data_IF_351849029954
#
_entry.id   IF_351849029954
#
_cell.length_a   1.000
_cell.length_b   1.000
_cell.length_c   1.000
_cell.angle_alpha   90.00
_cell.angle_beta   90.00
_cell.angle_gamma   90.00
#
_symmetry.space_group_name_H-M   'P 1'
#
loop_
_entity.id
_entity.type
_entity.pdbx_description
1 polymer ?
#
# COMPACT_ATOMS: atom_id res chain seq x y z
N UNK A 1 37.38 -32.55 -26.21
CA UNK A 1 37.77 -34.04 -27.29
C UNK A 1 36.14 -34.33 -26.61
N UNK A 2 35.67 -34.55 -27.39
CA UNK A 2 34.48 -35.26 -28.39
C UNK A 2 33.33 -35.13 -28.03
N UNK A 3 32.28 -34.75 -28.66
CA UNK A 3 30.90 -34.23 -29.37
C UNK A 3 30.17 -35.47 -29.33
N UNK A 4 29.47 -36.28 -28.92
CA UNK A 4 27.99 -36.87 -29.77
C UNK A 4 27.04 -36.36 -30.01
N UNK A 5 26.66 -35.93 -31.55
CA UNK A 5 25.47 -35.40 -31.75
C UNK A 5 24.58 -36.80 -31.75
N UNK A 6 22.78 -37.14 -31.47
CA UNK A 6 22.41 -37.54 -32.08
C UNK A 6 20.89 -36.95 -32.63
N UNK A 7 21.02 -36.85 -33.83
CA UNK A 7 19.84 -36.51 -34.40
C UNK A 7 18.68 -37.74 -34.51
N UNK A 8 17.58 -37.07 -33.99
CA UNK A 8 16.53 -38.51 -34.06
C UNK A 8 15.09 -37.25 -35.13
N UNK A 9 15.14 -37.16 -36.23
CA UNK A 9 13.60 -36.55 -36.75
C UNK A 9 12.47 -37.57 -36.50
N UNK A 10 11.74 -36.95 -36.13
CA UNK A 10 9.72 -37.50 -35.95
C UNK A 10 8.88 -36.23 -35.68
N UNK A 11 8.18 -35.99 -36.69
CA UNK A 11 7.15 -35.26 -37.22
C UNK A 11 6.34 -34.58 -35.94
N UNK A 12 5.81 -33.44 -36.52
CA UNK A 12 4.58 -32.68 -36.23
C UNK A 12 4.69 -31.86 -34.65
N UNK A 13 5.09 -30.81 -35.29
CA UNK A 13 4.76 -29.73 -34.70
C UNK A 13 4.24 -28.54 -34.96
N UNK A 14 3.19 -28.21 -34.59
CA UNK A 14 2.25 -26.83 -34.40
C UNK A 14 3.23 -26.27 -33.43
N UNK A 15 4.41 -25.59 -34.70
CA UNK A 15 4.58 -24.40 -33.51
C UNK A 15 3.85 -23.21 -32.86
N UNK A 16 2.72 -23.62 -31.70
CA UNK A 16 2.64 -22.35 -31.08
C UNK A 16 4.01 -21.50 -30.57
N UNK A 17 3.67 -20.49 -31.64
CA UNK A 17 4.22 -19.45 -31.57
C UNK A 17 3.71 -18.61 -30.38
N UNK A 18 4.24 -18.27 -28.93
CA UNK A 18 4.04 -17.51 -27.95
C UNK A 18 4.39 -16.34 -27.96
N UNK A 19 3.64 -15.70 -28.60
CA UNK A 19 3.49 -14.13 -28.94
C UNK A 19 3.83 -13.81 -27.51
N UNK A 20 5.45 -13.39 -27.52
CA UNK A 20 5.39 -12.49 -26.11
C UNK A 20 4.30 -11.78 -26.21
N UNK A 21 3.46 -11.10 -25.38
CA UNK A 21 2.87 -10.19 -24.85
C UNK A 21 3.89 -9.20 -24.70
N UNK A 22 3.81 -7.96 -25.43
CA UNK A 22 5.20 -6.84 -24.78
C UNK A 22 3.72 -6.43 -23.79
N UNK A 23 4.79 -6.72 -22.82
CA UNK A 23 4.28 -6.63 -21.26
C UNK A 23 4.63 -5.11 -21.10
N UNK A 24 3.56 -4.66 -20.38
CA UNK A 24 3.45 -2.70 -20.73
C UNK A 24 4.75 -2.46 -19.27
N UNK A 25 5.68 -1.65 -19.47
CA UNK A 25 5.84 -1.17 -18.34
C UNK A 25 5.56 -0.34 -17.58
N UNK A 26 5.85 -1.03 -16.22
CA UNK A 26 4.78 -0.94 -14.66
C UNK A 26 6.47 -0.31 -13.76
N UNK A 27 6.90 1.04 -13.73
CA UNK A 27 7.38 2.15 -13.23
C UNK A 27 7.26 1.91 -11.48
N UNK A 28 7.92 1.33 -10.78
CA UNK A 28 8.00 1.36 -9.39
C UNK A 28 9.61 1.76 -8.40
N UNK A 29 9.07 2.51 -7.56
CA UNK A 29 9.82 2.91 -7.00
C UNK A 29 10.36 1.61 -4.96
N UNK A 30 11.47 1.30 -5.44
CA UNK A 30 12.19 0.35 -4.32
C UNK A 30 13.33 0.95 -4.04
N UNK A 31 13.58 0.70 -2.38
CA UNK A 31 15.06 0.34 -1.57
C UNK A 31 15.58 -0.54 -1.74
N UNK A 32 16.64 -0.42 -1.78
CA UNK A 32 17.45 -1.71 -1.87
C UNK A 32 18.89 -1.24 -1.04
N UNK A 33 19.25 -1.34 -0.09
CA UNK A 33 20.20 -1.24 0.98
C UNK A 33 19.68 0.34 1.33
N UNK A 34 21.10 1.04 1.11
CA UNK A 34 21.03 2.54 1.04
C UNK A 34 20.86 3.85 -0.45
N UNK A 35 20.23 2.73 -1.20
CA UNK A 35 19.91 3.38 -2.33
C UNK A 35 18.38 3.21 -2.78
N UNK A 36 17.99 4.52 -2.66
CA UNK A 36 16.50 4.36 -3.78
C UNK A 36 16.63 3.89 -4.68
N UNK A 37 16.10 2.93 -5.41
CA UNK A 37 15.88 2.23 -6.98
C UNK A 37 14.63 2.14 -7.37
N UNK A 38 14.87 3.02 -8.68
CA UNK A 38 13.27 3.33 -9.62
C UNK A 38 13.53 2.32 -10.78
N UNK A 39 13.05 1.11 -10.43
CA UNK A 39 12.84 0.10 -11.31
C UNK A 39 11.47 0.29 -12.64
N UNK A 40 11.97 -0.05 -13.51
CA UNK A 40 11.42 -1.03 -14.50
C UNK A 40 11.01 -2.19 -14.02
N UNK A 41 10.01 -2.63 -13.51
CA UNK A 41 9.38 -4.04 -13.39
C UNK A 41 9.71 -5.14 -14.52
N UNK A 42 9.05 -4.72 -15.73
CA UNK A 42 9.23 -5.97 -16.87
C UNK A 42 9.98 -6.54 -16.91
N UNK A 43 11.32 -5.50 -16.87
CA UNK A 43 12.60 -5.76 -17.50
C UNK A 43 13.76 -6.18 -16.48
N UNK A 44 13.62 -5.74 -15.03
CA UNK A 44 14.13 -5.71 -14.20
C UNK A 44 15.47 -4.35 -14.39
N UNK A 45 14.93 -3.06 -15.25
CA UNK A 45 15.95 -2.87 -15.52
C UNK A 45 15.83 -1.30 -14.73
N UNK A 46 17.26 -0.96 -13.98
CA UNK A 46 17.01 0.25 -13.33
C UNK A 46 16.98 1.25 -14.03
N UNK A 47 15.99 2.39 -13.60
CA UNK A 47 15.37 3.37 -14.95
C UNK A 47 16.56 4.81 -14.07
N UNK A 48 17.04 4.87 -12.75
CA UNK A 48 17.08 6.01 -11.82
C UNK A 48 17.99 5.07 -10.27
N UNK A 49 18.63 5.81 -10.14
CA UNK A 49 19.28 5.62 -9.11
C UNK A 49 19.32 6.95 -7.85
N UNK A 50 19.23 6.98 -6.59
CA UNK A 50 19.08 7.72 -5.58
C UNK A 50 19.93 7.19 -4.36
N UNK A 51 20.98 7.80 -4.30
CA UNK A 51 21.90 7.87 -3.70
C UNK A 51 21.57 8.42 -1.66
N UNK A 52 21.10 7.38 -0.92
CA UNK A 52 20.79 7.64 0.61
C UNK A 52 21.96 8.08 1.14
N UNK A 53 21.82 9.15 1.72
CA UNK A 53 23.36 9.10 2.27
C UNK A 53 23.25 7.95 4.39
N UNK A 54 24.48 7.67 4.47
CA UNK A 54 24.60 6.98 5.84
C UNK A 54 23.77 6.94 6.93
N UNK A 55 23.10 7.47 6.80
CA UNK A 55 22.39 8.11 8.01
C UNK A 55 20.65 8.19 7.82
N UNK A 56 20.57 8.20 6.20
CA UNK A 56 19.59 8.28 5.80
C UNK A 56 18.85 6.92 5.52
N UNK A 57 17.32 6.72 5.54
CA UNK A 57 16.73 5.34 5.38
C UNK A 57 14.89 6.16 5.05
N UNK A 58 14.61 5.07 3.75
CA UNK A 58 13.05 5.55 3.21
C UNK A 58 12.25 4.98 4.31
N UNK A 59 10.64 5.69 4.81
CA UNK A 59 9.94 5.37 4.90
C UNK A 59 8.96 4.53 3.94
N UNK A 60 7.46 5.19 4.44
CA UNK A 60 6.47 4.72 2.94
C UNK A 60 6.66 5.20 1.79
N UNK A 61 6.16 4.10 0.73
CA UNK A 61 6.05 5.03 -0.64
C UNK A 61 4.55 5.21 -0.98
N UNK A 62 4.16 6.52 -1.03
CA UNK A 62 2.68 6.37 -1.56
C UNK A 62 2.52 6.55 -3.06
N UNK A 63 1.78 6.10 -3.57
CA UNK A 63 1.48 6.28 -5.14
C UNK A 63 0.64 7.63 -5.27
N UNK A 64 0.53 8.60 -6.12
CA UNK A 64 0.09 10.03 -6.31
C UNK A 64 -0.84 9.41 -7.72
N UNK A 65 -1.73 10.82 -7.90
CA UNK A 65 -2.15 10.73 -9.41
C UNK A 65 -1.49 11.23 -10.36
N UNK A 66 -0.62 11.87 -9.96
CA UNK A 66 0.44 12.14 -11.22
C UNK A 66 1.91 11.82 -10.86
N UNK A 67 2.04 10.91 -10.07
CA UNK A 67 3.39 10.24 -9.81
C UNK A 67 3.87 9.50 -8.06
N UNK A 68 4.61 9.67 -7.27
CA UNK A 68 4.94 8.98 -6.11
C UNK A 68 5.43 10.34 -5.11
N UNK A 69 5.08 9.70 -4.08
CA UNK A 69 5.78 10.35 -2.75
C UNK A 69 6.32 9.34 -2.13
N UNK A 70 7.73 9.89 -1.97
CA UNK A 70 8.84 9.06 -1.01
C UNK A 70 9.07 9.71 0.31
N UNK A 71 8.82 9.00 1.47
CA UNK A 71 9.25 9.41 2.89
C UNK A 71 11.01 9.21 2.92
N UNK A 72 11.53 10.25 3.56
CA UNK A 72 13.29 9.90 3.59
C UNK A 72 13.15 10.37 5.37
N UNK A 73 13.75 9.28 5.84
CA UNK A 73 14.49 9.78 7.46
C UNK A 73 16.11 10.19 7.25
N UNK A 74 16.38 11.08 8.19
CA UNK A 74 17.89 10.83 8.85
C UNK A 74 18.09 10.49 9.93
N UNK A 75 18.98 9.86 10.45
CA UNK A 75 19.04 9.56 11.98
C UNK A 75 20.15 10.30 12.82
N UNK A 76 19.77 10.61 13.79
CA UNK A 76 21.01 11.12 14.51
C UNK A 76 22.45 10.08 14.52
N UNK A 77 22.49 8.46 14.21
CA UNK A 77 23.54 7.64 13.73
C UNK A 77 23.63 6.93 12.51
N UNK A 78 25.23 6.79 12.02
CA UNK A 78 25.15 5.65 10.57
C UNK A 78 24.00 4.48 10.92
N UNK A 79 23.09 4.38 9.69
CA UNK A 79 22.10 2.79 9.60
C UNK A 79 23.05 1.96 8.60
N UNK A 80 22.94 0.88 9.43
CA UNK A 80 24.02 -0.70 8.78
C UNK A 80 22.78 -1.52 8.56
N UNK A 81 23.02 -1.80 7.37
CA UNK A 81 21.72 -3.40 7.17
C UNK A 81 22.63 -4.56 7.64
N UNK A 82 21.85 -5.04 7.85
CA UNK A 82 22.23 -6.32 8.50
C UNK A 82 21.88 -7.69 7.96
N UNK A 83 22.86 -8.77 7.26
CA UNK A 83 22.20 -9.58 6.55
C UNK A 83 21.94 -11.17 8.00
N UNK A 84 20.83 -11.10 7.94
CA UNK A 84 20.34 -12.18 8.54
C UNK A 84 19.99 -13.57 7.81
N UNK A 85 20.29 -14.26 7.48
CA UNK A 85 19.68 -15.87 6.90
C UNK A 85 19.92 -15.76 5.09
N UNK A 86 20.66 -14.85 5.01
CA UNK A 86 20.40 -14.48 3.00
C UNK A 86 19.75 -13.27 3.37
N UNK A 87 18.88 -12.90 3.86
CA UNK A 87 18.59 -11.78 3.73
C UNK A 87 18.38 -10.35 4.24
N UNK A 88 18.31 -9.10 3.51
CA UNK A 88 18.83 -8.05 3.80
C UNK A 88 17.94 -7.62 4.81
N UNK A 89 18.26 -7.41 6.32
CA UNK A 89 16.93 -6.58 7.00
C UNK A 89 17.84 -4.95 7.25
N UNK A 90 16.97 -3.75 6.72
CA UNK A 90 16.95 -3.10 6.83
C UNK A 90 17.28 -2.36 8.05
N UNK A 91 18.28 -1.32 8.55
CA UNK A 91 18.50 -0.80 9.78
C UNK A 91 17.51 0.55 9.99
N UNK A 92 16.32 0.32 10.34
CA UNK A 92 15.15 1.93 10.11
C UNK A 92 15.33 2.04 11.52
N UNK A 93 15.38 3.57 12.24
CA UNK A 93 15.69 4.44 13.47
C UNK A 93 14.42 4.78 14.11
N UNK A 94 14.50 4.38 15.57
CA UNK A 94 13.80 4.87 16.46
C UNK A 94 13.19 6.21 16.37
N UNK A 95 12.08 6.14 16.62
CA UNK A 95 11.87 7.65 16.20
C UNK A 95 12.02 8.93 17.10
N UNK A 96 12.92 8.65 17.95
CA UNK A 96 13.80 9.36 18.89
C UNK A 96 15.21 9.56 18.12
N UNK A 97 15.83 8.70 16.86
CA UNK A 97 16.51 8.86 16.55
C UNK A 97 16.21 9.28 15.06
N UNK A 98 15.51 10.19 14.95
CA UNK A 98 15.39 11.07 13.70
C UNK A 98 15.12 12.23 13.84
N UNK A 99 16.40 12.79 13.03
CA UNK A 99 16.58 14.19 13.33
C UNK A 99 16.34 15.07 11.95
N UNK A 100 15.97 14.65 11.20
CA UNK A 100 14.78 14.73 10.42
C UNK A 100 14.29 13.78 9.53
N UNK A 101 13.21 14.17 8.79
CA UNK A 101 12.01 13.81 8.05
C UNK A 101 11.89 15.27 6.87
N UNK A 102 11.32 14.41 5.82
CA UNK A 102 11.34 14.75 4.42
C UNK A 102 10.10 14.23 3.71
N UNK A 103 9.42 14.45 2.53
CA UNK A 103 8.70 13.59 1.82
C UNK A 103 9.99 14.17 0.57
N UNK A 104 9.81 13.60 0.06
CA UNK A 104 10.20 13.47 -1.64
C UNK A 104 8.89 13.45 -2.84
N UNK A 105 8.54 14.18 -3.72
CA UNK A 105 7.79 13.93 -4.59
C UNK A 105 8.45 14.18 -5.96
N UNK A 106 7.93 12.69 -6.60
CA UNK A 106 8.32 12.43 -7.87
C UNK A 106 7.15 12.45 -9.10
N UNK A 107 7.50 12.60 -10.27
CA UNK A 107 6.58 12.78 -10.88
C UNK A 107 6.39 11.31 -11.86
N UNK A 108 5.25 10.91 -12.34
CA UNK A 108 5.36 9.45 -13.20
C UNK A 108 6.54 9.45 -13.97
N UNK A 109 7.76 9.76 -14.53
CA UNK A 109 8.39 9.79 -15.07
C UNK A 109 10.15 9.50 -14.02
N UNK A 110 9.36 9.05 -12.88
CA UNK A 110 10.35 9.06 -11.83
C UNK A 110 11.22 10.25 -11.70
N UNK A 111 11.42 11.72 -12.52
CA UNK A 111 11.66 12.38 -11.55
C UNK A 111 11.63 13.39 -10.75
N UNK A 112 12.02 14.49 -9.61
CA UNK A 112 11.97 14.59 -8.46
C UNK A 112 11.04 15.66 -8.89
N UNK A 113 10.02 16.22 -8.26
CA UNK A 113 9.33 17.91 -8.57
C UNK A 113 9.57 18.91 -7.46
N UNK A 114 9.40 17.97 -6.41
CA UNK A 114 9.33 18.93 -4.75
C UNK A 114 10.14 18.03 -3.87
N UNK A 115 10.13 19.12 -2.63
CA UNK A 115 10.61 18.30 -1.31
C UNK A 115 10.02 18.87 -0.49
N UNK A 116 9.39 18.46 0.50
CA UNK A 116 9.14 19.01 1.91
C UNK A 116 9.44 18.15 3.14
N UNK A 117 10.18 19.75 4.17
CA UNK A 117 10.69 19.07 5.17
C UNK A 117 9.96 18.96 6.07
N UNK A 118 9.64 17.84 6.65
CA UNK A 118 8.67 18.06 7.96
C UNK A 118 9.22 18.28 9.33
N UNK A 119 10.25 18.25 9.25
CA UNK A 119 10.70 18.33 10.26
C UNK A 119 11.00 20.00 10.76
N UNK A 120 11.02 20.60 9.22
CA UNK A 120 10.90 21.78 9.61
C UNK A 120 9.23 22.69 10.05
N UNK A 121 8.49 21.58 9.24
CA UNK A 121 6.64 21.95 9.52
C UNK A 121 6.54 21.97 11.18
N UNK A 122 7.47 20.92 11.70
CA UNK A 122 7.14 20.33 12.77
C UNK A 122 7.34 20.83 13.76
N UNK A 123 8.42 22.26 14.02
CA UNK A 123 8.97 23.07 14.58
C UNK A 123 8.26 24.30 14.55
N UNK A 124 7.34 24.43 13.36
CA UNK A 124 6.41 25.64 12.81
C UNK A 124 5.20 25.51 14.18
N UNK A 125 5.14 23.98 14.46
CA UNK A 125 3.88 23.80 15.46
C UNK A 125 4.23 22.96 16.91
N UNK A 126 5.20 24.09 17.18
CA UNK A 126 5.84 23.26 18.81
C UNK A 126 4.61 22.91 19.83
N UNK A 127 3.53 23.78 19.91
CA UNK A 127 2.35 23.12 20.44
C UNK A 127 1.08 21.63 19.97
N UNK A 128 2.15 20.83 18.84
CA UNK A 128 1.26 19.73 18.76
C UNK A 128 1.78 18.36 18.95
N UNK A 129 2.13 17.70 19.23
CA UNK A 129 2.53 15.87 19.61
C UNK A 129 2.26 15.79 17.69
N UNK A 130 3.58 16.00 17.16
CA UNK A 130 3.75 15.96 15.80
C UNK A 130 4.69 14.75 15.27
N UNK A 131 3.66 13.80 15.50
CA UNK A 131 4.81 12.02 15.10
C UNK A 131 5.42 12.61 13.37
N UNK A 132 6.42 12.48 13.70
CA UNK A 132 7.15 12.82 11.58
C UNK A 132 6.90 11.40 10.98
N UNK A 133 6.39 10.21 11.85
CA UNK A 133 6.05 9.02 11.26
C UNK A 133 5.03 8.78 10.91
N UNK A 134 4.38 8.97 10.80
CA UNK A 134 2.50 9.08 11.06
C UNK A 134 2.02 10.21 10.02
N UNK A 135 2.27 10.20 8.84
CA UNK A 135 1.51 10.74 7.95
C UNK A 135 1.05 10.55 6.87
N UNK A 136 -0.09 10.91 5.96
CA UNK A 136 -0.73 10.87 4.47
C UNK A 136 -0.99 11.89 3.98
N UNK A 137 -0.49 11.50 2.31
CA UNK A 137 -0.28 12.43 1.82
C UNK A 137 -2.04 12.34 0.67
N UNK A 138 -2.60 13.74 -0.11
CA UNK A 138 -3.56 13.24 -0.77
C UNK A 138 -3.12 12.83 -1.88
N UNK A 139 -4.08 12.08 -2.90
CA UNK A 139 -3.84 11.86 -3.92
C UNK A 139 -3.23 12.62 -5.33
N UNK A 140 -3.87 13.80 -5.06
CA UNK A 140 -3.42 14.94 -5.98
C UNK A 140 -2.21 15.71 -5.18
N UNK A 141 -1.35 15.49 -4.36
CA UNK A 141 -0.11 15.59 -3.93
C UNK A 141 -0.35 17.64 -3.04
N UNK A 142 -1.61 17.47 -2.88
CA UNK A 142 -1.54 18.70 -2.57
C UNK A 142 -1.60 18.89 -0.80
N UNK A 143 -2.22 17.91 -0.41
CA UNK A 143 -1.97 17.87 0.92
C UNK A 143 -1.17 17.12 1.56
N UNK A 144 -0.67 17.58 3.31
CA UNK A 144 -0.79 16.16 3.89
C UNK A 144 -1.01 16.04 5.14
N UNK A 145 -1.45 15.21 5.77
CA UNK A 145 -2.56 15.13 7.13
C UNK A 145 -1.36 14.32 8.09
N UNK A 146 -2.02 15.08 9.01
CA UNK A 146 -1.03 13.76 10.58
C UNK A 146 -1.77 13.90 11.43
N UNK A 147 -2.13 12.25 12.08
CA UNK A 147 -2.85 12.45 13.12
C UNK A 147 -2.09 12.87 14.38
N UNK A 148 -2.21 13.64 15.24
CA UNK A 148 -1.67 13.84 16.53
C UNK A 148 -2.47 13.40 17.82
N UNK A 149 -2.62 12.14 17.30
CA UNK A 149 -3.95 11.74 18.81
C UNK A 149 -4.97 12.47 19.06
N UNK A 150 -5.01 13.47 19.59
CA UNK A 150 -6.24 14.77 19.62
C UNK A 150 -6.86 15.17 18.14
N UNK A 151 -5.66 15.48 17.30
CA UNK A 151 -6.63 16.23 16.50
C UNK A 151 -5.96 15.30 14.64
N UNK A 152 -6.47 16.21 13.75
CA UNK A 152 -5.83 16.15 12.53
C UNK A 152 -5.41 17.13 12.33
N UNK A 153 -3.94 17.25 12.12
CA UNK A 153 -3.66 18.30 11.33
C UNK A 153 -3.29 18.43 9.86
N UNK A 154 -3.79 19.26 8.94
CA UNK A 154 -3.81 18.95 7.69
C UNK A 154 -2.78 20.62 7.39
N UNK A 155 -2.03 19.58 6.38
CA UNK A 155 -0.80 20.76 5.31
C UNK A 155 -1.33 21.34 4.08
N UNK A 156 -1.80 22.23 3.68
CA UNK A 156 -1.90 22.58 2.17
C UNK A 156 -0.35 23.33 1.48
N UNK A 157 0.32 22.65 0.78
CA UNK A 157 1.49 22.42 0.12
C UNK A 157 1.32 23.44 -0.78
N UNK A 158 0.10 24.34 -1.44
CA UNK A 158 0.38 25.57 -2.33
C UNK A 158 0.09 26.55 -1.66
N UNK A 159 -1.01 26.54 -0.45
CA UNK A 159 -1.19 27.96 0.15
C UNK A 159 -0.19 27.82 1.67
N UNK A 160 0.52 27.08 1.64
CA UNK A 160 1.58 27.24 2.93
C UNK A 160 0.94 27.07 4.16
N UNK A 161 -0.75 26.75 4.49
CA UNK A 161 -1.19 26.80 5.23
C UNK A 161 -1.62 25.26 6.23
N UNK A 162 -1.65 25.17 7.64
CA UNK A 162 -2.49 24.26 8.68
C UNK A 162 -4.04 24.86 8.58
N UNK A 163 -4.48 23.52 8.77
CA UNK A 163 -5.83 23.80 9.23
C UNK A 163 -5.49 22.29 10.04
N UNK A 164 -6.21 22.63 11.33
CA UNK A 164 -6.07 21.24 12.89
C UNK A 164 -8.15 21.44 12.41
N UNK A 165 -8.06 20.06 12.91
CA UNK A 165 -9.46 19.23 13.19
C UNK A 165 -9.79 18.46 14.07
N UNK A 166 -10.39 19.12 14.92
CA UNK A 166 -10.79 18.23 16.28
C UNK A 166 -12.07 17.39 16.33
N UNK A 167 -12.82 17.48 15.09
CA UNK A 167 -14.36 16.55 15.23
C UNK A 167 -13.99 15.16 15.32
N UNK A 168 -12.63 14.18 15.24
CA UNK A 168 -12.89 13.22 15.96
C UNK A 168 -13.02 13.17 17.19
N UNK A 169 -12.26 13.43 17.66
CA UNK A 169 -12.32 14.04 19.39
C UNK A 169 -13.39 14.15 20.27
N UNK A 170 -14.37 15.29 19.60
CA UNK A 170 -15.38 15.59 20.02
C UNK A 170 -16.50 14.65 19.58
N UNK A 171 -16.56 13.84 18.92
CA UNK A 171 -17.09 12.27 19.18
C UNK A 171 -16.69 11.20 19.66
N UNK A 172 -15.75 11.21 20.75
CA UNK A 172 -15.41 10.33 21.72
C UNK A 172 -14.17 9.18 20.64
N UNK A 173 -13.86 9.99 19.44
CA UNK A 173 -13.02 8.42 18.61
C UNK A 173 -11.14 8.80 18.90
N UNK A 174 -10.67 7.90 19.36
CA UNK A 174 -9.71 8.00 19.04
C UNK A 174 -8.82 7.38 17.62
N UNK A 175 -8.69 8.12 16.95
CA UNK A 175 -7.93 7.20 15.73
C UNK A 175 -6.54 7.26 15.57
N UNK A 176 -6.15 5.54 15.65
CA UNK A 176 -4.84 5.16 15.23
C UNK A 176 -4.20 5.50 14.33
N UNK A 177 -4.85 5.40 12.83
CA UNK A 177 -4.36 5.28 11.87
C UNK A 177 -5.65 6.26 10.57
N UNK A 178 -4.65 7.10 9.99
CA UNK A 178 -5.08 7.38 8.66
C UNK A 178 -4.93 7.58 7.26
N UNK A 179 -5.30 7.61 6.68
CA UNK A 179 -4.91 7.34 5.42
C UNK A 179 -6.44 8.41 4.07
N UNK A 180 -5.72 8.82 3.56
CA UNK A 180 -6.41 9.76 2.26
C UNK A 180 -7.12 8.87 1.41
N UNK A 181 -8.38 9.18 1.05
CA UNK A 181 -9.17 8.12 0.37
C UNK A 181 -9.86 9.47 -0.53
N UNK A 182 -8.99 9.90 -1.25
CA UNK A 182 -9.76 11.03 -2.59
C UNK A 182 -8.75 12.38 -1.77
N UNK A 183 -9.03 13.61 -2.39
CA UNK A 183 -7.98 15.12 -1.74
C UNK A 183 -8.93 15.36 -0.57
N UNK A 184 -9.87 15.30 -0.52
CA UNK A 184 -10.57 16.03 1.00
C UNK A 184 -11.29 15.02 1.33
N UNK A 185 -11.08 13.93 1.59
CA UNK A 185 -11.43 12.93 2.55
C UNK A 185 -10.33 11.92 3.28
N UNK A 186 -10.34 11.64 4.43
CA UNK A 186 -9.36 11.18 5.20
C UNK A 186 -10.06 9.48 5.32
N UNK A 187 -9.56 8.31 5.37
CA UNK A 187 -9.69 7.25 5.68
C UNK A 187 -9.55 7.32 7.54
N UNK A 188 -10.02 6.61 8.52
CA UNK A 188 -9.79 6.36 9.61
C UNK A 188 -9.95 5.17 10.02
N UNK A 189 -9.37 4.46 11.06
CA UNK A 189 -9.77 3.57 12.48
C UNK A 189 -8.92 3.75 13.20
N UNK A 190 -10.06 3.23 14.33
CA UNK A 190 -9.35 3.46 16.18
C UNK A 190 -10.68 3.32 16.67
N UNK A 191 -10.62 3.48 17.91
CA UNK A 191 -11.53 3.13 18.87
C UNK A 191 -12.29 4.39 18.98
N UNK A 192 -13.58 3.59 20.12
CA UNK A 192 -14.57 4.30 20.45
C UNK A 192 -14.99 4.84 21.83
N UNK A 193 -14.59 6.09 22.19
CA UNK A 193 -15.28 5.66 23.92
C UNK A 193 -13.94 5.36 24.86
N UNK A 194 -13.87 5.08 26.28
CA UNK A 194 -13.07 4.75 27.01
C UNK A 194 -12.90 2.66 27.03
N UNK A 195 -13.91 2.37 26.06
CA UNK A 195 -13.90 0.91 25.89
C UNK A 195 -12.77 0.12 24.76
N UNK A 196 -11.69 -0.43 24.60
CA UNK A 196 -10.79 -0.58 23.39
C UNK A 196 -11.62 -1.95 22.83
N UNK A 197 -12.61 -2.17 23.27
CA UNK A 197 -14.07 -3.30 22.59
C UNK A 197 -13.62 -3.08 21.22
N UNK A 198 -14.16 -1.58 21.13
CA UNK A 198 -15.78 -1.50 20.16
C UNK A 198 -14.60 -0.42 18.78
N UNK A 199 -14.30 -1.56 17.75
CA UNK A 199 -13.54 -0.56 16.60
C UNK A 199 -14.46 0.64 15.96
N UNK A 200 -14.02 1.34 15.56
CA UNK A 200 -14.53 2.15 14.93
C UNK A 200 -13.57 2.96 13.58
N UNK A 201 -14.46 2.88 12.59
CA UNK A 201 -13.87 2.78 11.19
C UNK A 201 -14.87 3.72 10.29
N UNK A 202 -14.26 4.95 9.63
CA UNK A 202 -14.75 5.46 8.29
C UNK A 202 -14.01 6.91 7.70
N UNK A 203 -14.58 7.75 7.55
CA UNK A 203 -13.97 8.92 6.88
C UNK A 203 -13.99 10.07 7.43
N UNK A 204 -13.48 11.42 7.46
CA UNK A 204 -13.53 12.49 7.65
C UNK A 204 -13.63 13.41 6.41
N UNK A 205 -14.74 14.01 6.18
CA UNK A 205 -15.05 14.72 4.98
C UNK A 205 -14.22 15.99 5.43
N UNK A 206 -13.28 16.50 5.30
CA UNK A 206 -12.40 17.86 5.35
C UNK A 206 -13.45 19.12 4.48
N UNK A 207 -13.40 19.14 3.39
CA UNK A 207 -14.12 19.76 3.00
C UNK A 207 -15.82 20.52 3.73
N UNK A 208 -16.42 19.41 4.04
CA UNK A 208 -17.88 19.71 4.87
C UNK A 208 -18.01 19.77 6.45
N UNK A 209 -16.44 19.29 7.08
CA UNK A 209 -15.82 19.36 8.63
C UNK A 209 -16.82 17.60 9.17
N UNK A 210 -17.14 17.38 8.25
CA UNK A 210 -18.35 15.84 8.45
C UNK A 210 -17.57 14.42 9.12
N UNK A 211 -17.48 13.78 10.21
CA UNK A 211 -17.29 12.51 10.48
C UNK A 211 -18.77 11.47 9.55
N UNK A 212 -18.26 10.36 9.22
CA UNK A 212 -19.03 9.42 8.80
C UNK A 212 -18.79 8.35 9.50
N UNK A 213 -18.89 7.19 10.46
CA UNK A 213 -18.32 6.41 11.27
C UNK A 213 -19.11 5.25 11.18
N UNK A 214 -18.52 4.05 11.05
CA UNK A 214 -19.34 2.84 11.07
C UNK A 214 -18.68 2.13 12.65
N UNK A 215 -19.37 1.73 13.38
CA UNK A 215 -18.78 0.82 14.54
C UNK A 215 -19.04 -0.78 14.17
N UNK A 216 -18.04 -1.46 15.04
CA UNK A 216 -18.56 -2.85 15.09
C UNK A 216 -17.69 -3.21 16.47
N UNK A 217 -18.25 -4.17 17.08
CA UNK A 217 -18.07 -4.32 18.57
C UNK A 217 -17.53 -5.66 18.30
N UNK A 218 -16.29 -5.56 18.92
CA UNK A 218 -15.17 -6.62 18.76
C UNK A 218 -14.57 -6.84 17.63
N UNK A 219 -14.35 -6.17 16.61
CA UNK A 219 -13.46 -6.15 15.57
C UNK A 219 -12.11 -5.68 15.67
N UNK A 220 -11.10 -6.68 15.73
CA UNK A 220 -10.08 -6.50 15.67
C UNK A 220 -9.68 -5.93 13.90
N UNK A 221 -9.49 -4.82 14.19
CA UNK A 221 -8.83 -4.17 12.60
C UNK A 221 -7.37 -4.08 12.68
N UNK A 222 -7.13 -4.43 11.70
CA UNK A 222 -5.28 -4.41 11.81
C UNK A 222 -4.76 -3.82 10.38
N UNK A 223 -5.30 -3.49 9.43
CA UNK A 223 -5.03 -2.42 8.56
C UNK A 223 -6.12 -1.83 7.81
N UNK A 224 -5.87 -0.45 7.64
CA UNK A 224 -7.07 0.19 6.56
C UNK A 224 -6.20 0.76 5.78
N UNK A 225 -7.16 0.04 4.45
CA UNK A 225 -6.55 0.51 3.23
C UNK A 225 -7.43 1.26 2.43
N UNK A 226 -6.95 1.75 1.12
CA UNK A 226 -7.46 2.62 0.48
C UNK A 226 -6.79 2.80 -0.86
N UNK A 227 -8.37 2.45 -1.73
CA UNK A 227 -7.87 2.65 -3.17
C UNK A 227 -8.76 3.45 -3.80
N UNK A 228 -8.31 4.58 -3.71
CA UNK A 228 -9.15 6.16 -4.24
C UNK A 228 -10.04 6.78 -3.32
N UNK A 229 -11.30 6.13 -3.62
CA UNK A 229 -12.25 6.82 -3.08
C UNK A 229 -12.89 5.07 -1.80
N UNK A 230 -12.21 4.34 -2.30
CA UNK A 230 -13.00 3.00 -1.58
C UNK A 230 -12.00 2.81 -0.40
N UNK A 231 -12.82 2.63 1.03
CA UNK A 231 -11.68 2.11 2.10
C UNK A 231 -12.50 0.63 2.16
N UNK A 232 -11.44 0.19 2.57
CA UNK A 232 -11.30 -1.24 2.84
C UNK A 232 -10.41 -1.46 4.50
N UNK A 233 -11.09 -2.23 5.13
CA UNK A 233 -10.23 -2.76 6.23
C UNK A 233 -10.33 -4.50 6.49
N UNK A 234 -8.61 -5.02 6.62
CA UNK A 234 -8.60 -5.93 6.57
C UNK A 234 -8.63 -6.33 8.15
N UNK A 235 -8.73 -7.56 8.50
CA UNK A 235 -8.84 -8.31 9.71
C UNK A 235 -7.40 -8.98 9.58
N UNK A 236 -6.59 -8.59 10.29
CA UNK A 236 -5.00 -8.77 10.11
C UNK A 236 -4.85 -10.43 10.72
N UNK A 237 -3.49 -10.59 10.72
CA UNK A 237 -3.24 -12.17 11.16
C UNK A 237 -3.11 -12.26 12.16
N UNK A 238 -4.43 -12.37 13.39
CA UNK A 238 -4.29 -13.76 14.12
C UNK A 238 -4.64 -14.12 13.78
N UNK A 239 -4.39 -15.83 13.34
CA UNK A 239 -4.74 -16.59 13.34
C UNK A 239 -5.64 -17.57 14.28
N UNK A 240 -5.36 -16.89 15.76
CA UNK A 240 -6.14 -17.68 16.69
C UNK A 240 -7.38 -17.07 17.23
N UNK A 241 -7.46 -15.53 16.09
CA UNK A 241 -9.19 -15.09 16.77
C UNK A 241 -10.07 -15.97 15.82
N UNK A 242 -10.67 -16.97 16.04
CA UNK A 242 -11.74 -17.81 15.31
C UNK A 242 -12.74 -16.96 14.86
N UNK A 243 -12.84 -15.40 15.52
CA UNK A 243 -13.77 -14.18 15.33
C UNK A 243 -13.91 -13.65 13.87
N UNK A 244 -13.16 -13.16 13.24
CA UNK A 244 -13.24 -12.84 12.35
C UNK A 244 -14.37 -13.69 11.17
N UNK A 245 -14.90 -12.73 11.29
CA UNK A 245 -16.31 -12.86 10.01
C UNK A 245 -16.06 -13.19 9.01
N UNK A 246 -14.80 -13.26 8.73
CA UNK A 246 -14.54 -13.18 6.59
C UNK A 246 -15.02 -11.96 6.56
N UNK A 247 -15.59 -10.90 6.72
CA UNK A 247 -16.62 -10.02 6.26
C UNK A 247 -15.68 -8.77 6.32
N UNK A 248 -15.24 -8.44 5.30
CA UNK A 248 -14.53 -7.29 4.78
C UNK A 248 -15.33 -5.99 4.74
N UNK A 249 -15.02 -5.13 5.26
CA UNK A 249 -16.17 -3.53 5.48
C UNK A 249 -15.43 -2.92 4.08
N UNK A 250 -16.36 -2.68 2.99
CA UNK A 250 -16.04 -1.33 1.58
C UNK A 250 -16.85 -0.54 1.79
N UNK A 251 -16.03 0.26 1.87
CA UNK A 251 -16.99 1.83 2.53
C UNK A 251 -16.69 3.27 1.08
N UNK A 252 -17.30 3.06 0.04
CA UNK A 252 -17.47 3.85 -1.38
C UNK A 252 -17.92 5.66 -0.32
N UNK A 253 -16.29 6.20 -0.44
CA UNK A 253 -16.91 7.21 0.49
C UNK A 253 -17.38 8.38 -0.50
N UNK A 254 -18.13 8.30 -1.51
CA UNK A 254 -18.98 9.02 -2.78
C UNK A 254 -19.89 9.05 -2.40
N UNK A 255 -20.57 7.95 -1.55
CA UNK A 255 -21.90 7.81 -1.95
C UNK A 255 -22.27 7.03 -0.08
N UNK A 256 -21.45 6.90 0.69
CA UNK A 256 -21.41 6.91 1.89
C UNK A 256 -21.79 5.49 2.00
N UNK A 257 -21.78 4.84 1.00
CA UNK A 257 -22.32 3.10 1.38
C UNK A 257 -21.26 2.54 2.00
N UNK A 258 -21.75 1.36 2.75
CA UNK A 258 -20.55 0.56 3.26
C UNK A 258 -21.19 -0.94 2.96
N UNK A 259 -20.25 -1.75 2.07
CA UNK A 259 -20.69 -3.39 1.25
C UNK A 259 -19.91 -4.18 2.89
N UNK A 260 -20.26 -4.99 3.09
CA UNK A 260 -19.84 -5.94 4.10
C UNK A 260 -19.41 -7.02 3.02
N UNK A 261 -18.15 -7.67 1.90
CA UNK A 261 -17.27 -8.45 1.25
C UNK A 261 -17.02 -9.69 1.94
N UNK A 262 -17.61 -10.65 1.58
CA UNK A 262 -17.42 -12.10 2.51
C UNK A 262 -15.48 -12.61 1.72
N UNK A 263 -14.96 -12.41 2.27
CA UNK A 263 -13.90 -12.66 1.63
C UNK A 263 -13.14 -13.99 2.61
N UNK A 264 -13.67 -15.34 2.04
CA UNK A 264 -12.80 -16.80 2.23
C UNK A 264 -11.00 -16.87 2.30
N UNK A 265 -11.13 -16.96 3.51
CA UNK A 265 -9.42 -17.09 3.55
C UNK A 265 -8.72 -16.12 2.74
N UNK A 266 -8.85 -15.15 3.64
CA UNK A 266 -8.04 -13.53 3.30
C UNK A 266 -7.39 -13.48 4.87
N UNK A 267 -6.31 -14.49 5.46
CA UNK A 267 -5.43 -14.35 5.71
C UNK A 267 -3.99 -13.89 5.27
N UNK A 268 -3.65 -12.53 5.32
CA UNK A 268 -2.51 -12.13 4.81
C UNK A 268 -2.87 -11.53 3.41
N UNK A 269 -3.96 -11.28 2.76
CA UNK A 269 -3.82 -10.97 1.48
C UNK A 269 -3.50 -9.41 1.02
N UNK A 270 -2.84 -9.46 -0.02
CA UNK A 270 -2.46 -8.36 -0.88
C UNK A 270 -4.48 -7.73 -1.57
N UNK A 271 -5.04 -7.22 -1.41
CA UNK A 271 -5.80 -6.61 -2.41
C UNK A 271 -6.45 -5.31 -3.10
N UNK A 272 -6.92 -5.14 -4.09
CA UNK A 272 -7.20 -3.94 -4.98
C UNK A 272 -8.53 -3.96 -4.91
N UNK A 273 -9.25 -2.74 -5.24
CA UNK A 273 -10.27 -2.19 -5.52
C UNK A 273 -10.36 -1.82 -6.67
N UNK A 274 -11.44 -1.88 -7.79
CA UNK A 274 -11.64 -1.31 -8.85
C UNK A 274 -11.85 -0.51 -9.11
N UNK A 275 -11.41 0.16 -10.15
CA UNK A 275 -11.90 2.08 -10.09
C UNK A 275 -13.41 2.60 -10.30
N UNK A 276 -14.03 1.49 -10.44
CA UNK A 276 -15.41 1.46 -10.48
C UNK A 276 -15.82 1.36 -9.25
N UNK A 277 -15.13 0.42 -8.56
CA UNK A 277 -15.71 0.02 -7.19
C UNK A 277 -16.60 -1.22 -7.24
N UNK A 278 -16.78 -1.87 -8.62
CA UNK A 278 -17.28 -3.06 -8.50
C UNK A 278 -16.98 -4.61 -8.14
N UNK A 279 -15.17 -4.55 -8.50
CA UNK A 279 -14.65 -5.56 -8.14
C UNK A 279 -13.62 -5.45 -7.16
N UNK A 280 -13.10 -6.34 -6.29
CA UNK A 280 -11.72 -6.05 -5.56
C UNK A 280 -10.77 -7.73 -6.17
N UNK A 281 -10.21 -7.11 -6.25
CA UNK A 281 -8.91 -8.00 -6.56
C UNK A 281 -8.10 -8.76 -5.13
N UNK A 282 -7.91 -9.62 -4.96
CA UNK A 282 -6.98 -10.08 -3.50
C UNK A 282 -6.49 -11.10 -4.18
N UNK A 283 -5.38 -11.16 -3.54
CA UNK A 283 -3.87 -12.28 -3.66
C UNK A 283 -3.69 -12.62 -2.19
N UNK A 284 -3.40 -13.92 -2.11
CA UNK A 284 -4.03 -14.36 -1.12
C UNK A 284 -2.45 -15.57 -0.73
N UNK A 285 -1.73 -15.69 -0.05
CA UNK A 285 -0.88 -16.69 0.16
C UNK A 285 -1.58 -17.94 0.78
N UNK A 286 -1.97 -19.15 0.03
CA UNK A 286 -2.15 -20.33 0.45
C UNK A 286 -1.27 -21.36 1.16
N UNK A 287 0.15 -21.53 0.69
CA UNK A 287 1.16 -21.97 1.44
C UNK A 287 2.72 -21.46 1.44
N UNK A 288 3.46 -22.06 1.36
CA UNK A 288 4.81 -21.22 1.01
C UNK A 288 5.43 -21.94 -0.39
N UNK A 289 4.72 -22.14 -1.12
CA UNK A 289 5.09 -22.36 -2.35
C UNK A 289 3.72 -22.24 -3.32
N UNK A 290 2.45 -21.38 -2.79
CA UNK A 290 1.48 -21.17 -3.56
C UNK A 290 0.64 -19.80 -3.22
N UNK A 291 0.07 -19.33 -4.13
CA UNK A 291 -1.15 -18.18 -3.59
C UNK A 291 -2.14 -18.34 -4.82
N UNK A 292 -2.88 -17.67 -4.53
CA UNK A 292 -4.26 -17.39 -5.43
C UNK A 292 -5.00 -16.10 -5.57
N UNK A 293 -5.67 -15.94 -6.66
CA UNK A 293 -5.82 -14.80 -6.96
C UNK A 293 -7.01 -15.20 -6.92
N UNK A 294 -8.17 -13.45 -6.27
CA UNK A 294 -9.34 -14.31 -7.01
C UNK A 294 -10.21 -12.62 -7.06
N UNK A 295 -11.27 -12.58 -8.29
CA UNK A 295 -11.33 -11.65 -8.30
C UNK A 295 -13.47 -11.91 -7.51
N UNK A 296 -13.30 -10.80 -6.65
CA UNK A 296 -14.65 -10.78 -6.22
C UNK A 296 -15.95 -9.10 -6.72
N UNK A 297 -16.81 -9.53 -6.61
CA UNK A 297 -17.91 -8.78 -7.10
C UNK A 297 -18.48 -8.11 -5.61
N UNK A 298 -18.15 -6.63 -5.40
CA UNK A 298 -18.29 -6.23 -4.54
C UNK A 298 -19.69 -6.12 -3.60
N UNK A 299 -20.68 -6.02 -4.82
CA UNK A 299 -22.27 -5.73 -4.70
C UNK A 299 -22.97 -7.25 -4.00
N UNK A 300 -22.68 -8.02 -4.81
CA UNK A 300 -22.82 -9.81 -5.39
C UNK A 300 -22.69 -10.60 -4.09
N UNK A 301 -21.24 -9.96 -3.61
CA UNK A 301 -20.65 -10.69 -1.95
C UNK A 301 -19.90 -12.09 -2.72
N UNK A 302 -19.53 -12.13 -3.83
CA UNK A 302 -19.58 -13.41 -4.81
C UNK A 302 -17.91 -13.48 -5.40
N UNK A 303 -17.27 -14.52 -5.66
CA UNK A 303 -15.67 -15.09 -6.33
C UNK A 303 -16.76 -15.22 -8.01
N UNK A 304 -16.13 -14.38 -8.34
CA UNK A 304 -16.37 -14.02 -10.23
C UNK A 304 -15.50 -15.14 -11.22
N UNK A 305 -14.23 -15.24 -10.54
CA UNK A 305 -12.77 -15.91 -10.94
C UNK A 305 -11.75 -15.93 -9.94
N UNK A 306 -11.45 -17.45 -10.42
CA UNK A 306 -9.80 -17.60 -9.18
C UNK A 306 -8.93 -18.29 -10.00
N UNK A 307 -8.04 -18.07 -10.03
CA UNK A 307 -6.59 -18.45 -10.39
C UNK A 307 -5.85 -19.13 -9.44
N UNK A 308 -4.99 -20.32 -9.65
CA UNK A 308 -4.41 -20.94 -8.10
C UNK A 308 -3.03 -20.60 -8.91
N UNK A 309 -2.03 -20.23 -8.45
CA UNK A 309 -0.38 -20.17 -8.78
C UNK A 309 0.09 -21.11 -8.07
N UNK A 310 1.17 -21.87 -8.75
CA UNK A 310 2.20 -23.21 -7.71
C UNK A 310 3.30 -22.58 -8.39
N UNK A 311 4.03 -23.37 -7.41
CA UNK A 311 6.09 -22.84 -7.76
C UNK A 311 5.84 -24.09 -7.26
N UNK A 312 7.38 -24.43 -7.55
CA UNK A 312 8.08 -25.64 -6.73
C UNK A 312 9.08 -25.13 -5.79
N UNK A 313 9.78 -24.11 -5.65
CA UNK A 313 10.14 -23.16 -4.44
C UNK A 313 9.48 -22.47 -3.96
N UNK A 314 9.76 -21.35 -3.00
CA UNK A 314 8.89 -20.66 -2.00
C UNK A 314 8.81 -19.43 -2.67
N UNK A 315 6.97 -18.91 -2.52
CA UNK A 315 7.23 -17.41 -3.10
C UNK A 315 6.14 -16.71 -2.10
N UNK A 316 6.16 -15.15 -2.50
CA UNK A 316 5.76 -14.19 -1.58
C UNK A 316 5.24 -13.57 -2.33
N UNK A 317 3.76 -13.20 -2.24
CA UNK A 317 3.42 -11.69 -3.07
C UNK A 317 3.01 -10.47 -2.39
N UNK A 318 3.78 -9.68 -3.12
CA UNK A 318 4.34 -8.02 -2.51
C UNK A 318 3.45 -7.35 -2.55
N UNK A 319 2.57 -7.38 -3.47
CA UNK A 319 1.23 -6.21 -4.20
C UNK A 319 1.04 -6.73 -5.26
N UNK A 320 -0.21 -5.98 -5.40
CA UNK A 320 -1.50 -5.75 -6.44
C UNK A 320 -1.26 -4.28 -6.89
N UNK A 321 -1.19 -4.23 -8.84
CA UNK A 321 -0.93 -2.81 -9.16
C UNK A 321 -2.33 -2.79 -9.84
N UNK A 322 -2.49 -2.04 -10.66
CA UNK A 322 -3.71 -1.54 -11.59
C UNK A 322 -2.74 -1.60 -12.72
N UNK A 323 -3.57 -2.33 -14.20
CA UNK A 323 -2.54 -2.01 -15.12
C UNK A 323 -3.40 -1.35 -16.10
N UNK A 324 -3.27 -0.82 -17.02
CA UNK A 324 -3.69 -0.10 -18.43
C UNK A 324 -5.20 0.10 -17.73
N UNK A 325 -5.10 1.12 -17.43
CA UNK A 325 -6.17 2.08 -16.94
C UNK A 325 -7.42 0.70 -15.62
N UNK A 326 -6.85 0.11 -14.86
CA UNK A 326 -7.54 -0.83 -14.24
C UNK A 326 -8.73 -1.79 -15.64
N UNK A 327 -8.11 -1.89 -16.80
CA UNK A 327 -8.78 -3.04 -17.07
C UNK A 327 -8.08 -4.31 -16.79
N UNK A 328 -6.76 -4.54 -16.34
CA UNK A 328 -6.22 -5.23 -15.72
C UNK A 328 -4.89 -5.51 -14.67
N UNK A 329 -4.94 -6.54 -13.71
CA UNK A 329 -4.43 -6.13 -12.50
C UNK A 329 -2.94 -6.91 -12.79
N UNK A 330 -1.79 -6.09 -12.20
CA UNK A 330 -0.30 -7.31 -11.61
C UNK A 330 -0.48 -7.35 -10.39
N UNK A 331 -0.04 -9.10 -10.45
CA UNK A 331 -0.07 -9.58 -9.34
C UNK A 331 1.88 -9.49 -9.41
N UNK A 332 2.34 -8.85 -8.30
CA UNK A 332 3.75 -8.77 -8.22
C UNK A 332 4.23 -9.76 -6.91
N UNK A 333 5.47 -10.58 -7.33
CA UNK A 333 5.48 -11.84 -6.26
C UNK A 333 7.02 -12.29 -6.41
N UNK A 334 7.71 -12.32 -5.20
CA UNK A 334 8.93 -12.87 -5.15
C UNK A 334 9.33 -13.93 -5.61
N UNK A 335 9.79 -14.37 -6.01
CA UNK A 335 10.97 -16.17 -6.08
C UNK A 335 12.25 -15.99 -5.63
N UNK A 336 12.81 -17.38 -5.71
CA UNK A 336 14.40 -17.37 -5.48
C UNK A 336 15.31 -16.65 -6.46
N UNK A 337 14.36 -16.31 -7.84
CA UNK A 337 14.93 -15.87 -9.27
C UNK A 337 14.58 -14.32 -9.27
N UNK A 338 14.09 -13.63 -7.96
CA UNK A 338 13.78 -12.84 -7.66
C UNK A 338 12.39 -12.40 -8.13
N UNK A 339 11.65 -10.84 -8.21
CA UNK A 339 10.21 -9.90 -8.41
C UNK A 339 10.23 -10.94 -9.50
N UNK A 340 8.76 -11.32 -9.88
CA UNK A 340 7.96 -11.12 -10.79
C UNK A 340 6.47 -10.56 -11.09
N UNK A 341 6.00 -10.24 -12.20
CA UNK A 341 5.14 -9.94 -12.38
C UNK A 341 4.20 -10.51 -13.41
N UNK A 342 2.79 -11.13 -12.82
CA UNK A 342 1.74 -11.97 -13.55
C UNK A 342 0.26 -10.96 -13.77
N UNK A 343 0.09 -11.08 -14.89
CA UNK A 343 -1.05 -10.12 -15.23
C UNK A 343 -2.42 -10.69 -15.14
N UNK A 344 -3.18 -10.54 -14.39
CA UNK A 344 -4.55 -11.01 -14.02
C UNK A 344 -5.43 -10.12 -14.73
N UNK A 345 -6.03 -10.63 -16.06
CA UNK A 345 -7.55 -9.92 -16.73
C UNK A 345 -8.95 -10.34 -15.80
N UNK A 346 -9.50 -8.95 -15.84
CA UNK A 346 -10.92 -9.26 -15.35
C UNK A 346 -12.00 -10.01 -16.49
N UNK A 347 -13.01 -10.17 -15.87
CA UNK A 347 -14.31 -11.05 -16.23
C UNK A 347 -15.11 -10.07 -16.85
#
# INVERSE_FOLDING_TARGET
>A
MICICIALAGCGKEKSVVKEKKQKEVLRLTTKGKELVLKNLMNYKVVNKYKLGKKQCTGSIIELDQGYCVQIYEANRELKNQVIQGAVVEDTPDESEIVKASIKLFDKKLKETDTVDITRLAKERKDEDFLMTSFTVSPDGTKIAWNTGENILCYNRETKKFTKYNQITKKDITAENIIFAGNNKLAFYGTKGESEEDTCYGYFDLKNKKIHTFIEKKYEAFSLNVDKRYIWINDGENPNTKTASGKVPVIDTKTGKNHLVHLDGIESAKARITEDGKYMIAASQTDEKSFRVRQYDIKNEKVLKEKKYDFHKSVHVNDIISINNGKSYGIIYSTDQGDKLEEFELR
#
